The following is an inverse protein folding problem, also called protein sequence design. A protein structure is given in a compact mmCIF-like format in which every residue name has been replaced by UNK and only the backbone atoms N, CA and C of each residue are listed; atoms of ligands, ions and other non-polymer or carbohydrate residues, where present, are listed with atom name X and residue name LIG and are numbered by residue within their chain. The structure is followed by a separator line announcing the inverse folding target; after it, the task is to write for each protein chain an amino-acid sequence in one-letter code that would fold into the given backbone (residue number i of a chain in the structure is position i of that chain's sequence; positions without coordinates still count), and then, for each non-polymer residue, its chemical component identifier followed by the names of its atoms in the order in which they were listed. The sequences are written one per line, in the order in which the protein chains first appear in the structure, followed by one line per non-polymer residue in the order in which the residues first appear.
data_IF_054211071708
#
_entry.id   IF_054211071708
#
_cell.length_a   1.000
_cell.length_b   1.000
_cell.length_c   1.000
_cell.angle_alpha   90.00
_cell.angle_beta   90.00
_cell.angle_gamma   90.00
#
_symmetry.space_group_name_H-M   'P 1'
#
loop_
_entity.id
_entity.type
_entity.pdbx_description
1 polymer ?
#
# COMPACT_ATOMS: atom_id res chain seq x y z
N UNK A 1 6.79 -7.97 12.11
CA UNK A 1 6.38 -7.08 13.33
C UNK A 1 5.15 -7.86 14.18
N UNK A 2 4.39 -8.88 13.92
CA UNK A 2 3.31 -9.59 14.68
C UNK A 2 2.75 -8.40 15.50
N UNK A 3 2.03 -8.43 16.53
CA UNK A 3 1.41 -7.52 17.18
C UNK A 3 1.27 -6.02 17.13
N UNK A 4 2.97 -5.91 17.26
CA UNK A 4 3.22 -4.74 16.79
C UNK A 4 2.71 -3.87 15.39
N UNK A 5 2.36 -4.71 14.52
CA UNK A 5 2.16 -4.21 13.55
C UNK A 5 0.49 -3.34 13.40
N UNK A 6 -0.13 -3.53 14.86
CA UNK A 6 -1.10 -3.23 14.70
C UNK A 6 -1.54 -1.90 15.15
N UNK A 7 -0.23 -1.02 16.03
CA UNK A 7 -0.29 0.32 16.63
C UNK A 7 0.72 0.92 15.99
N UNK A 8 2.25 0.30 15.80
CA UNK A 8 3.67 1.22 15.09
C UNK A 8 3.91 0.80 13.98
N UNK A 9 4.61 1.77 13.31
CA UNK A 9 5.18 1.90 12.34
C UNK A 9 6.12 0.77 12.18
N UNK A 10 6.57 0.74 10.89
CA UNK A 10 7.74 -0.70 10.77
C UNK A 10 8.88 -0.29 11.34
N UNK A 11 9.59 -0.41 11.43
CA UNK A 11 11.25 -0.78 11.49
C UNK A 11 12.11 -0.70 10.36
N UNK A 12 13.01 -0.15 10.45
CA UNK A 12 13.98 -0.84 9.03
C UNK A 12 14.50 -2.46 9.00
N UNK A 13 14.34 -3.18 10.01
CA UNK A 13 14.32 -4.39 9.87
C UNK A 13 13.13 -5.31 9.78
N UNK A 14 12.12 -4.67 9.59
CA UNK A 14 10.51 -5.10 9.33
C UNK A 14 10.42 -4.76 7.80
N UNK A 15 10.78 -3.30 7.46
CA UNK A 15 10.71 -2.82 6.52
C UNK A 15 11.73 -4.00 5.07
N UNK A 16 13.32 -4.29 5.63
CA UNK A 16 13.85 -5.10 4.76
C UNK A 16 13.14 -7.08 4.74
N UNK A 17 12.60 -7.40 5.97
CA UNK A 17 11.87 -8.38 5.84
C UNK A 17 11.00 -8.30 4.45
N UNK A 18 9.92 -7.35 5.00
CA UNK A 18 8.92 -7.25 4.07
C UNK A 18 9.32 -7.06 2.62
N UNK A 19 10.45 -6.51 2.27
CA UNK A 19 10.67 -6.77 0.83
C UNK A 19 11.02 -7.62 0.46
N UNK A 20 12.05 -8.63 1.10
CA UNK A 20 12.36 -9.87 0.78
C UNK A 20 11.11 -10.93 0.80
N UNK A 21 10.51 -10.58 1.22
CA UNK A 21 9.08 -11.71 1.21
C UNK A 21 8.37 -11.21 -0.33
N UNK A 22 8.22 -9.64 -0.56
CA UNK A 22 7.88 -9.53 -1.87
C UNK A 22 8.79 -9.88 -2.87
N UNK A 23 9.67 -9.67 -2.90
CA UNK A 23 10.55 -10.30 -3.65
C UNK A 23 10.64 -12.02 -4.07
N UNK A 24 10.43 -12.53 -3.03
CA UNK A 24 10.05 -14.05 -3.50
C UNK A 24 8.87 -14.56 -3.79
N UNK A 25 7.86 -13.69 -3.59
CA UNK A 25 6.76 -14.40 -3.86
C UNK A 25 6.46 -13.74 -5.07
N UNK A 26 7.03 -12.74 -5.63
CA UNK A 26 7.27 -12.09 -7.08
C UNK A 26 7.66 -13.42 -7.90
N UNK A 27 9.32 -14.07 -7.31
CA UNK A 27 9.88 -15.05 -7.98
C UNK A 27 8.93 -16.32 -7.97
N UNK A 28 8.45 -16.58 -7.06
CA UNK A 28 7.71 -17.65 -6.53
C UNK A 28 6.06 -17.91 -7.94
N UNK A 29 6.20 -16.82 -8.82
CA UNK A 29 4.56 -16.50 -9.45
C UNK A 29 3.47 -15.07 -9.00
N UNK A 30 4.00 -15.02 -8.11
CA UNK A 30 2.56 -13.78 -7.44
C UNK A 30 2.79 -12.83 -8.63
N UNK A 31 1.42 -12.17 -9.12
CA UNK A 31 1.27 -11.39 -10.05
C UNK A 31 0.93 -10.28 -9.30
N UNK A 32 1.31 -9.61 -8.08
CA UNK A 32 1.56 -8.63 -7.76
C UNK A 32 1.50 -8.31 -6.05
N UNK A 33 1.42 -7.22 -5.53
CA UNK A 33 1.43 -7.15 -3.56
C UNK A 33 0.01 -5.84 -4.15
N UNK A 34 -0.45 -6.35 -2.91
CA UNK A 34 -1.95 -5.13 -2.73
C UNK A 34 -1.98 -5.14 -1.27
N UNK A 35 -2.17 -3.99 -0.99
CA UNK A 35 -2.37 -3.49 0.46
C UNK A 35 -3.88 -2.40 0.84
N UNK A 36 -4.34 -2.26 1.67
CA UNK A 36 -5.13 -1.05 2.10
C UNK A 36 -5.34 -0.47 3.41
N UNK A 37 -4.85 1.29 3.06
CA UNK A 37 -5.36 2.17 4.01
C UNK A 37 -6.57 2.50 4.01
N UNK A 38 -7.64 1.27 3.62
CA UNK A 38 -9.14 2.08 4.01
C UNK A 38 -9.41 2.20 5.30
N UNK A 39 -10.31 3.38 5.75
CA UNK A 39 -10.70 3.39 7.11
C UNK A 39 -12.21 2.77 7.68
N UNK A 40 -12.34 1.71 6.00
CA UNK A 40 -13.21 0.58 6.57
C UNK A 40 -13.12 -0.83 6.97
N UNK A 41 -11.77 -1.19 6.57
CA UNK A 41 -11.27 -1.90 7.45
C UNK A 41 -10.34 -2.47 8.65
N UNK A 42 -11.59 -3.45 8.81
CA UNK A 42 -11.70 -3.72 10.40
C UNK A 42 -11.34 -5.41 10.72
N UNK A 43 -10.86 -5.56 11.79
CA UNK A 43 -11.11 -6.78 12.70
C UNK A 43 -12.42 -6.94 13.00
N UNK A 44 -12.63 -8.58 13.01
CA UNK A 44 -14.13 -9.16 13.79
C UNK A 44 -14.62 -8.19 15.02
N UNK A 45 -12.84 -7.61 15.65
CA UNK A 45 -13.30 -7.38 17.08
C UNK A 45 -13.26 -5.32 17.29
N UNK A 46 -13.55 -5.14 15.93
CA UNK A 46 -13.73 -3.56 15.30
C UNK A 46 -12.24 -3.14 15.75
N UNK A 47 -11.08 -3.57 15.32
CA UNK A 47 -9.74 -2.88 15.44
C UNK A 47 -9.42 -2.50 14.23
N UNK A 48 -8.56 -1.97 13.74
CA UNK A 48 -8.30 -1.61 12.54
C UNK A 48 -6.77 -3.09 11.67
N UNK A 49 -7.12 -3.16 10.92
CA UNK A 49 -6.21 -4.13 10.33
C UNK A 49 -4.54 -3.55 10.48
N UNK A 50 -3.59 -4.03 10.16
CA UNK A 50 -2.51 -3.52 10.39
C UNK A 50 -1.84 -2.60 9.22
N UNK A 51 -1.91 -3.08 7.74
CA UNK A 51 -2.18 -2.46 6.88
C UNK A 51 -2.19 -0.96 6.47
N UNK A 52 -3.52 -0.81 7.71
CA UNK A 52 -4.20 0.73 7.60
C UNK A 52 -3.19 1.78 8.43
N UNK A 53 -2.67 0.97 8.99
CA UNK A 53 -1.40 2.18 9.52
C UNK A 53 -0.19 2.33 8.60
N UNK A 54 0.44 1.38 8.04
CA UNK A 54 1.62 1.15 6.73
C UNK A 54 1.49 2.68 6.11
N UNK A 55 2.80 3.29 6.22
CA UNK A 55 3.03 4.46 6.13
C UNK A 55 3.50 4.81 4.64
N UNK A 56 3.32 5.73 3.67
CA UNK A 56 3.69 5.89 2.58
C UNK A 56 5.03 5.51 1.93
N UNK A 57 5.59 5.51 2.88
CA UNK A 57 7.45 5.07 2.64
C UNK A 57 7.39 3.91 2.71
N UNK A 58 6.61 2.86 3.22
CA UNK A 58 6.90 1.58 3.52
C UNK A 58 5.95 1.20 2.11
N UNK A 59 4.78 1.67 1.75
CA UNK A 59 4.10 1.36 0.62
C UNK A 59 5.24 1.37 -0.71
N UNK A 60 5.75 2.66 -0.66
CA UNK A 60 6.88 3.15 -1.98
C UNK A 60 7.96 2.10 -2.15
N UNK A 61 8.47 1.71 -0.32
CA UNK A 61 9.38 0.13 -0.78
C UNK A 61 8.84 -0.87 -1.20
N UNK A 62 8.28 -1.03 -0.67
CA UNK A 62 7.06 -2.11 -0.95
C UNK A 62 6.86 -2.30 -2.85
N UNK A 63 6.40 -1.52 -3.38
CA UNK A 63 6.26 -1.65 -4.60
C UNK A 63 7.80 -1.09 -5.43
N UNK A 64 8.83 -0.48 -4.90
CA UNK A 64 9.37 -0.30 -5.25
C UNK A 64 10.56 -1.94 -5.52
N UNK A 65 9.97 -2.94 -4.85
CA UNK A 65 10.79 -4.05 -5.26
C UNK A 65 10.63 -4.94 -6.36
N UNK A 66 8.96 -4.64 -6.34
CA UNK A 66 8.05 -4.80 -8.25
C UNK A 66 9.16 -3.93 -9.28
N UNK A 67 9.29 -2.37 -9.08
CA UNK A 67 10.20 -2.21 -9.77
C UNK A 67 11.73 -2.33 -9.80
N UNK A 68 12.08 -2.92 -9.08
CA UNK A 68 13.97 -3.54 -9.18
C UNK A 68 13.22 -4.73 -9.66
N UNK A 69 12.62 -6.03 -10.07
CA UNK A 69 12.50 -6.85 -10.63
C UNK A 69 11.59 -6.79 -11.92
N UNK A 70 11.29 -5.87 -12.49
CA UNK A 70 10.32 -5.36 -14.01
C UNK A 70 9.24 -6.10 -13.70
N UNK A 71 8.89 -6.58 -12.56
CA UNK A 71 7.50 -7.33 -12.83
C UNK A 71 6.51 -6.81 -11.42
N UNK A 72 5.25 -7.44 -12.06
CA UNK A 72 4.29 -7.41 -10.90
C UNK A 72 3.26 -6.10 -11.16
N UNK A 73 1.89 -5.71 -10.62
CA UNK A 73 1.03 -5.03 -10.35
C UNK A 73 1.00 -4.63 -8.62
N UNK A 74 0.50 -3.26 -9.01
CA UNK A 74 0.53 -2.89 -7.45
C UNK A 74 -0.99 -2.68 -7.57
N UNK A 75 -2.00 -2.47 -6.74
CA UNK A 75 -3.56 -2.36 -6.28
C UNK A 75 -3.98 -1.88 -4.64
N UNK A 76 -4.47 -0.89 -4.37
CA UNK A 76 -4.31 0.01 -2.96
C UNK A 76 -5.92 0.40 -3.13
N UNK A 77 -6.39 -0.14 -2.23
CA UNK A 77 -7.93 0.57 -1.37
C UNK A 77 -7.38 1.39 -0.49
N UNK A 78 -7.86 2.84 -0.68
CA UNK A 78 -7.57 4.51 -0.39
C UNK A 78 -8.22 4.44 0.92
N UNK A 79 -7.53 5.80 1.18
CA UNK A 79 -7.46 6.57 2.30
C UNK A 79 -8.83 7.31 2.72
N UNK A 80 -10.01 6.83 2.03
CA UNK A 80 -11.34 7.57 2.14
C UNK A 80 -11.57 9.00 1.53
N UNK A 81 -10.42 9.69 0.79
CA UNK A 81 -10.54 11.22 0.66
C UNK A 81 -11.16 11.44 -0.66
N UNK A 82 -11.88 10.44 -1.41
CA UNK A 82 -12.33 9.75 -2.77
C UNK A 82 -13.61 10.05 -1.89
N UNK A 83 -14.34 9.76 -0.91
CA UNK A 83 -15.35 9.57 0.02
C UNK A 83 -16.44 10.62 -0.11
N UNK A 84 -15.61 11.83 0.45
CA UNK A 84 -16.29 13.09 0.47
C UNK A 84 -16.30 14.24 -0.65
N UNK A 85 -16.71 14.68 -1.18
CA UNK A 85 -16.64 15.72 -2.39
C UNK A 85 -16.21 16.78 -1.86
N UNK A 86 -14.96 17.24 -2.43
CA UNK A 86 -14.25 18.47 -2.15
C UNK A 86 -13.24 18.08 -1.02
N UNK A 87 -12.92 16.88 -0.75
CA UNK A 87 -11.76 16.47 0.21
C UNK A 87 -10.61 17.35 -0.19
N UNK A 88 -9.58 17.95 0.56
CA UNK A 88 -9.00 18.66 0.36
C UNK A 88 -7.59 17.95 -0.27
N UNK A 89 -7.64 16.59 0.18
CA UNK A 89 -7.05 15.18 0.79
C UNK A 89 -6.52 14.85 -0.93
N UNK A 90 -7.79 14.89 -1.38
CA UNK A 90 -8.22 13.98 -3.10
C UNK A 90 -6.87 14.43 -3.92
N UNK A 91 -6.39 15.51 -4.11
CA UNK A 91 -5.74 15.89 -4.87
C UNK A 91 -4.18 15.46 -4.10
N UNK A 92 -3.33 15.34 -3.23
CA UNK A 92 -2.42 15.11 -2.54
C UNK A 92 -2.39 13.45 -2.35
N UNK A 93 -3.42 12.53 -2.68
CA UNK A 93 -3.59 11.54 -2.74
C UNK A 93 -3.28 10.66 -3.87
N UNK A 94 -4.12 11.66 -5.42
CA UNK A 94 -3.78 10.90 -6.32
C UNK A 94 -2.22 11.35 -7.32
N UNK A 95 -1.47 12.69 -6.63
CA UNK A 95 -0.08 12.63 -7.32
C UNK A 95 0.31 11.98 -5.93
N UNK A 96 0.30 11.78 -4.88
CA UNK A 96 1.22 10.03 -4.47
C UNK A 96 0.87 9.17 -5.09
N UNK A 97 -0.23 8.81 -5.61
CA UNK A 97 -0.94 7.40 -6.55
C UNK A 97 0.28 7.88 -7.79
N UNK A 98 0.32 8.73 -8.46
CA UNK A 98 1.20 9.15 -10.29
C UNK A 98 2.30 9.11 -9.57
N UNK A 99 3.09 9.66 -8.60
CA UNK A 99 4.81 9.68 -8.48
C UNK A 99 4.79 7.83 -7.71
N UNK A 100 4.28 7.23 -7.28
CA UNK A 100 4.59 5.79 -7.46
C UNK A 100 4.55 4.61 -8.09
N UNK A 101 3.37 5.45 -9.45
CA UNK A 101 3.55 4.54 -10.72
C UNK A 101 4.63 5.09 -11.83
N UNK A 102 4.71 6.28 -11.90
CA UNK A 102 6.33 6.60 -12.47
C UNK A 102 7.01 6.11 -12.13
N UNK A 103 7.57 6.43 -10.95
CA UNK A 103 9.01 6.18 -9.92
C UNK A 103 9.37 4.50 -10.01
N UNK A 104 8.49 3.78 -9.57
CA UNK A 104 8.40 2.54 -9.79
C UNK A 104 8.16 1.78 -11.00
N UNK A 105 7.47 2.27 -11.67
CA UNK A 105 7.57 1.87 -13.51
C UNK A 105 6.00 0.55 -13.44
N UNK A 106 5.62 0.57 -12.49
CA UNK A 106 4.48 -0.50 -12.26
C UNK A 106 3.25 -0.19 -12.40
N UNK A 107 2.37 -0.77 -13.28
CA UNK A 107 1.13 -0.46 -13.25
C UNK A 107 0.36 -0.37 -11.49
N UNK A 108 -0.58 0.71 -11.73
CA UNK A 108 -1.02 0.93 -10.28
C UNK A 108 -2.70 0.69 -10.29
N UNK A 109 -3.41 0.07 -9.40
CA UNK A 109 -5.03 0.05 -9.36
C UNK A 109 -5.15 0.90 -8.12
N UNK A 110 -6.74 1.72 -8.43
CA UNK A 110 -7.18 1.66 -7.16
C UNK A 110 -8.61 1.73 -6.96
N UNK A 111 -9.45 1.76 -6.45
CA UNK A 111 -10.74 2.20 -6.41
C UNK A 111 -10.95 3.74 -6.84
N UNK A 112 -12.20 4.15 -7.61
CA UNK A 112 -12.57 5.37 -7.31
C UNK A 112 -14.10 5.54 -6.36
N UNK A 113 -14.16 5.68 -5.95
CA UNK A 113 -15.61 6.23 -5.17
C UNK A 113 -16.21 7.63 -5.87
N UNK A 114 -17.05 7.50 -6.90
CA UNK A 114 -17.83 8.35 -7.32
C UNK A 114 -19.07 8.92 -6.55
N UNK A 115 -19.41 9.53 -5.79
CA UNK A 115 -21.32 10.28 -5.86
C UNK A 115 -20.95 10.78 -6.68
#
# INVERSE_FOLDING_TARGET
MGERAFEQSATEDDLRAMERQVRDAIRAGALGFTTSRSPAHETPEGRYVASRLASWDEVRRLVGVMGDLNSGLFEIAGEGVDRVPGDPGLRDYHERLRDLAVESGRPVTFGVFSR
#
